data_IF_199749651122
#
_entry.id   IF_199749651122
#
_cell.length_a   1.000
_cell.length_b   1.000
_cell.length_c   1.000
_cell.angle_alpha   90.00
_cell.angle_beta   90.00
_cell.angle_gamma   90.00
#
_symmetry.space_group_name_H-M   'P 1'
#
loop_
_entity.id
_entity.type
_entity.pdbx_description
1 polymer ?
#
# COMPACT_ATOMS: atom_id res chain seq x y z
N UNK A 1 74.10 -12.13 -18.21
CA UNK A 1 74.49 -11.23 -18.49
C UNK A 1 72.98 -10.56 -17.88
N UNK A 2 72.11 -9.93 -17.62
CA UNK A 2 71.03 -9.38 -16.49
C UNK A 2 70.23 -8.25 -17.12
N UNK A 3 69.63 -8.27 -17.47
CA UNK A 3 68.47 -6.68 -18.16
C UNK A 3 68.43 -6.24 -16.84
N UNK A 4 68.57 -4.71 -16.75
CA UNK A 4 68.10 -4.15 -15.27
C UNK A 4 66.51 -3.90 -15.86
N UNK A 5 65.62 -4.47 -14.53
CA UNK A 5 64.43 -4.45 -14.32
C UNK A 5 64.46 -2.53 -14.51
N UNK A 6 63.13 -1.93 -15.22
CA UNK A 6 63.01 -0.35 -14.87
C UNK A 6 61.77 -0.65 -14.41
N UNK A 7 61.80 0.34 -13.26
CA UNK A 7 60.67 0.25 -12.21
C UNK A 7 59.23 0.68 -13.32
N UNK A 8 58.05 0.20 -12.65
CA UNK A 8 56.85 0.68 -13.50
C UNK A 8 56.71 2.32 -13.23
N UNK A 9 56.15 2.89 -14.17
CA UNK A 9 55.47 4.14 -14.16
C UNK A 9 54.54 3.96 -13.16
N UNK A 10 55.27 5.32 -12.28
CA UNK A 10 54.23 5.83 -10.95
C UNK A 10 52.37 6.38 -11.79
N UNK A 11 51.01 6.06 -11.31
CA UNK A 11 49.89 5.82 -11.63
C UNK A 11 49.91 7.62 -11.53
N UNK A 12 48.94 8.20 -12.45
CA UNK A 12 48.92 9.86 -12.42
C UNK A 12 48.39 9.73 -10.71
N UNK A 13 48.28 10.93 -10.14
CA UNK A 13 47.57 11.13 -9.18
C UNK A 13 45.84 10.94 -9.59
N UNK A 14 45.14 10.10 -9.04
CA UNK A 14 43.48 10.17 -9.20
C UNK A 14 42.92 11.26 -8.94
N UNK A 15 43.03 12.03 -10.29
CA UNK A 15 41.93 13.38 -10.20
C UNK A 15 40.36 13.34 -9.36
N UNK A 16 40.43 13.82 -8.50
CA UNK A 16 38.85 13.16 -8.02
C UNK A 16 37.73 14.14 -8.95
N UNK A 17 37.51 13.23 -10.35
CA UNK A 17 36.67 13.32 -11.26
C UNK A 17 35.34 13.79 -9.89
N UNK A 18 34.85 15.18 -10.26
CA UNK A 18 33.66 15.67 -9.52
C UNK A 18 32.39 14.53 -9.77
N UNK A 19 31.18 14.20 -9.13
CA UNK A 19 30.26 13.32 -9.51
C UNK A 19 29.45 13.92 -10.53
N UNK A 20 29.64 13.08 -11.66
CA UNK A 20 29.03 13.33 -13.15
C UNK A 20 27.55 13.86 -12.43
N UNK A 21 26.34 14.83 -12.35
CA UNK A 21 25.53 15.08 -12.17
C UNK A 21 24.56 14.00 -12.94
N UNK A 22 23.65 13.29 -12.41
CA UNK A 22 22.75 12.50 -12.78
C UNK A 22 22.22 12.68 -14.52
N UNK A 23 22.54 12.06 -15.46
CA UNK A 23 21.81 12.55 -16.96
C UNK A 23 20.84 12.27 -16.27
N UNK A 24 19.86 13.43 -16.67
CA UNK A 24 18.37 13.12 -16.81
C UNK A 24 18.07 12.62 -18.15
N UNK A 25 18.54 11.36 -18.46
CA UNK A 25 17.75 10.42 -19.43
C UNK A 25 16.69 9.92 -19.66
N UNK A 26 15.85 10.38 -19.09
CA UNK A 26 14.63 10.77 -18.70
C UNK A 26 14.10 11.36 -19.89
N UNK A 27 13.50 10.86 -20.85
CA UNK A 27 12.79 11.52 -21.83
C UNK A 27 11.25 11.06 -21.83
N UNK A 28 10.34 12.18 -21.81
CA UNK A 28 8.89 12.04 -21.57
C UNK A 28 8.48 11.09 -22.77
N UNK A 29 9.44 11.03 -24.07
CA UNK A 29 9.33 10.28 -25.35
C UNK A 29 9.20 8.81 -24.87
N UNK A 30 10.17 8.61 -24.12
CA UNK A 30 10.65 6.97 -23.26
C UNK A 30 9.48 6.63 -22.03
N UNK A 31 8.21 7.04 -22.64
CA UNK A 31 7.24 6.75 -21.53
C UNK A 31 6.46 5.62 -22.08
N UNK A 32 6.37 4.56 -21.41
CA UNK A 32 5.58 3.64 -22.79
C UNK A 32 4.02 3.25 -22.63
N UNK A 33 3.73 4.37 -21.77
CA UNK A 33 2.02 4.68 -21.82
C UNK A 33 1.66 6.43 -22.55
N UNK A 34 2.40 6.79 -23.63
CA UNK A 34 2.41 7.29 -24.38
C UNK A 34 1.81 6.54 -25.69
N UNK A 35 0.41 6.42 -25.69
CA UNK A 35 -0.50 6.29 -26.83
C UNK A 35 -1.81 6.08 -26.62
N UNK A 36 -2.43 5.80 -25.09
CA UNK A 36 -3.64 5.61 -24.98
C UNK A 36 -4.38 6.93 -24.38
N UNK A 37 -5.67 7.68 -25.26
CA UNK A 37 -5.96 8.82 -24.72
C UNK A 37 -7.39 8.69 -24.77
N UNK A 38 -8.14 9.06 -23.29
CA UNK A 38 -9.02 9.24 -23.20
C UNK A 38 -10.14 7.85 -22.53
N UNK A 39 -11.28 7.66 -22.53
CA UNK A 39 -11.98 6.61 -22.12
C UNK A 39 -11.30 5.05 -22.05
N UNK A 40 -10.72 5.18 -22.66
CA UNK A 40 -10.14 3.77 -22.93
C UNK A 40 -8.87 3.79 -22.29
N UNK A 41 -8.13 4.28 -21.58
CA UNK A 41 -6.97 4.14 -20.26
C UNK A 41 -7.94 4.07 -19.43
N UNK A 42 -8.78 4.67 -19.15
CA UNK A 42 -9.95 4.03 -17.41
C UNK A 42 -10.11 3.16 -17.27
N UNK A 43 -10.81 2.29 -18.73
CA UNK A 43 -11.09 1.33 -19.19
C UNK A 43 -9.66 0.23 -18.32
N UNK A 44 -9.12 0.26 -19.49
CA UNK A 44 -7.67 -0.39 -19.34
C UNK A 44 -7.19 -0.60 -17.82
N UNK A 45 -7.08 0.65 -17.07
CA UNK A 45 -6.88 0.88 -15.85
C UNK A 45 -8.19 0.53 -14.57
N UNK A 46 -9.29 0.18 -15.06
CA UNK A 46 -10.29 -0.70 -14.31
C UNK A 46 -10.51 -1.70 -14.29
N UNK A 47 -9.86 -2.74 -15.14
CA UNK A 47 -9.74 -3.97 -15.66
C UNK A 47 -8.50 -4.19 -14.96
N UNK A 48 -7.38 -3.37 -14.82
CA UNK A 48 -6.10 -3.77 -14.32
C UNK A 48 -6.24 -3.97 -12.15
N UNK A 49 -7.40 -2.57 -12.20
CA UNK A 49 -7.84 -2.67 -11.14
C UNK A 49 -8.42 -3.75 -10.05
N UNK A 50 -9.40 -4.47 -10.99
CA UNK A 50 -9.80 -5.75 -10.56
C UNK A 50 -9.26 -6.82 -10.90
N UNK A 51 -8.49 -6.90 -11.72
CA UNK A 51 -6.92 -7.70 -11.49
C UNK A 51 -6.65 -7.64 -10.39
N UNK A 52 -5.57 -6.76 -9.75
CA UNK A 52 -5.11 -6.37 -8.56
C UNK A 52 -6.25 -6.82 -7.28
N UNK A 53 -7.16 -6.42 -7.09
CA UNK A 53 -8.34 -7.13 -6.20
C UNK A 53 -8.95 -8.65 -5.94
N UNK A 54 -8.63 -9.06 -7.28
CA UNK A 54 -8.83 -10.72 -7.47
C UNK A 54 -7.51 -10.84 -6.92
N UNK A 55 -6.01 -10.74 -7.37
CA UNK A 55 -5.42 -11.35 -6.60
C UNK A 55 -4.84 -11.28 -5.23
N UNK A 56 -5.81 -9.72 -4.38
CA UNK A 56 -5.58 -9.60 -2.97
C UNK A 56 -6.81 -10.63 -2.88
N UNK A 57 -7.94 -11.00 -3.29
CA UNK A 57 -8.92 -12.06 -2.59
C UNK A 57 -8.68 -13.55 -2.43
N UNK A 58 -7.51 -13.81 -3.65
CA UNK A 58 -6.67 -15.05 -3.74
C UNK A 58 -5.58 -15.47 -2.64
N UNK A 59 -4.85 -14.36 -2.56
CA UNK A 59 -3.74 -14.45 -2.44
C UNK A 59 -3.07 -14.22 -1.03
N UNK A 60 -4.26 -13.23 -0.43
CA UNK A 60 -3.82 -12.66 1.15
C UNK A 60 -4.95 -12.87 1.46
N UNK A 61 -4.76 -13.84 2.90
CA UNK A 61 -5.60 -14.01 4.00
C UNK A 61 -6.09 -12.88 5.24
N UNK A 62 -5.35 -12.07 5.36
CA UNK A 62 -5.91 -10.94 5.85
C UNK A 62 -6.60 -9.49 5.39
N UNK A 63 -6.12 -9.81 3.73
CA UNK A 63 -7.43 -9.07 3.25
C UNK A 63 -8.43 -9.96 2.97
N UNK A 64 -8.82 -11.39 3.13
CA UNK A 64 -10.20 -11.63 3.07
C UNK A 64 -10.55 -11.46 4.21
N UNK A 65 -9.87 -11.43 5.27
CA UNK A 65 -10.66 -11.06 6.59
C UNK A 65 -11.32 -9.66 6.68
N UNK A 66 -10.51 -8.59 6.24
CA UNK A 66 -10.94 -6.89 6.39
C UNK A 66 -11.93 -7.28 5.03
N UNK A 67 -12.33 -8.20 4.16
CA UNK A 67 -13.42 -7.87 3.23
C UNK A 67 -14.42 -8.34 3.89
N UNK A 68 -14.33 -9.71 4.69
CA UNK A 68 -15.35 -9.76 5.56
C UNK A 68 -15.76 -9.24 6.31
N UNK A 69 -15.08 -8.51 7.59
CA UNK A 69 -15.59 -7.20 7.98
C UNK A 69 -16.17 -5.69 7.42
N UNK A 70 -15.83 -5.86 6.10
CA UNK A 70 -16.91 -4.66 5.31
C UNK A 70 -17.95 -5.20 4.73
N UNK A 71 -18.08 -6.62 4.29
CA UNK A 71 -19.08 -7.53 3.94
C UNK A 71 -20.14 -7.62 5.24
N UNK A 72 -19.73 -7.76 6.71
CA UNK A 72 -20.62 -7.75 7.31
C UNK A 72 -21.39 -6.10 7.68
N UNK A 73 -20.10 -5.57 7.97
CA UNK A 73 -20.35 -3.83 8.75
C UNK A 73 -21.19 -2.74 7.90
N UNK A 74 -20.50 -3.28 6.31
CA UNK A 74 -22.00 -2.06 5.64
C UNK A 74 -23.24 -2.17 5.44
N UNK A 75 -23.80 -3.57 5.72
CA UNK A 75 -25.60 -3.59 5.76
C UNK A 75 -25.41 -3.07 6.98
N UNK A 76 -24.94 -2.98 8.53
CA UNK A 76 -24.87 -2.50 9.55
C UNK A 76 -25.20 -0.85 9.50
N UNK A 77 -23.92 -0.51 8.84
CA UNK A 77 -24.03 1.37 8.80
C UNK A 77 -25.42 1.70 8.10
N UNK A 78 -26.17 0.71 7.02
CA UNK A 78 -27.00 1.32 6.13
C UNK A 78 -28.42 0.65 7.39
N UNK A 79 -28.73 -0.07 7.81
CA UNK A 79 -29.70 -0.58 9.37
C UNK A 79 -29.26 0.89 10.94
N UNK A 80 -28.30 1.07 10.39
CA UNK A 80 -28.28 2.60 11.57
C UNK A 80 -29.04 3.57 11.82
N UNK A 81 -29.71 3.94 12.67
CA UNK A 81 -30.34 5.32 12.35
C UNK A 81 -29.52 6.63 12.83
N UNK A 82 -28.62 6.58 11.63
CA UNK A 82 -27.30 7.59 11.63
C UNK A 82 -28.01 8.16 10.65
N UNK A 83 -26.74 10.17 10.56
CA UNK A 83 -26.86 11.20 9.50
C UNK A 83 -26.05 10.58 8.49
N UNK A 84 -26.46 11.08 7.33
CA UNK A 84 -25.33 11.12 5.90
C UNK A 84 -23.94 11.00 6.45
N UNK A 85 -23.45 12.19 7.07
CA UNK A 85 -22.09 12.51 7.19
C UNK A 85 -21.26 11.06 8.18
N UNK A 86 -22.20 10.52 9.27
CA UNK A 86 -22.24 9.54 10.36
C UNK A 86 -21.88 7.89 9.44
N UNK A 87 -22.78 7.98 8.33
CA UNK A 87 -22.84 6.93 7.46
C UNK A 87 -21.51 6.88 6.23
N UNK A 88 -21.43 8.08 5.96
CA UNK A 88 -19.88 8.21 4.87
C UNK A 88 -18.69 7.75 5.85
N UNK A 89 -18.70 8.30 6.99
CA UNK A 89 -17.59 7.93 7.89
C UNK A 89 -17.34 6.61 8.21
N UNK A 90 -18.57 5.86 8.23
CA UNK A 90 -18.60 4.28 8.93
C UNK A 90 -18.60 3.86 7.90
N UNK A 91 -19.00 4.01 6.68
CA UNK A 91 -18.46 3.48 5.13
C UNK A 91 -17.06 3.29 4.39
N UNK A 92 -16.47 4.96 4.98
CA UNK A 92 -15.43 5.73 4.69
C UNK A 92 -14.12 5.12 4.96
N UNK A 93 -13.99 4.78 6.64
CA UNK A 93 -12.87 4.17 7.38
C UNK A 93 -13.00 2.58 7.10
N UNK A 94 -14.22 1.54 7.06
CA UNK A 94 -14.41 0.43 6.07
C UNK A 94 -12.86 0.11 4.57
N UNK A 95 -13.58 1.48 3.65
CA UNK A 95 -12.71 1.50 2.66
C UNK A 95 -11.16 1.74 2.92
N UNK A 96 -10.72 2.53 3.99
CA UNK A 96 -9.32 2.85 4.36
C UNK A 96 -8.79 1.72 4.89
N UNK A 97 -9.21 0.97 5.57
CA UNK A 97 -8.86 -0.22 5.88
C UNK A 97 -8.62 -1.00 4.69
N UNK A 98 -9.68 -1.32 3.71
CA UNK A 98 -9.06 -2.09 2.55
C UNK A 98 -8.03 -1.40 1.62
N UNK A 99 -7.69 -0.30 1.65
CA UNK A 99 -6.61 0.37 1.12
C UNK A 99 -5.41 0.38 1.52
N UNK A 100 -5.79 0.27 2.58
CA UNK A 100 -4.06 0.14 3.60
C UNK A 100 -3.33 -1.24 3.67
N UNK A 101 -4.66 -2.19 3.47
CA UNK A 101 -4.26 -3.42 3.28
C UNK A 101 -3.61 -3.96 2.08
N UNK A 102 -4.22 -3.36 0.99
CA UNK A 102 -3.91 -3.28 -0.58
C UNK A 102 -2.16 -2.72 -0.65
N UNK A 103 -2.26 -1.56 -0.25
CA UNK A 103 -1.02 -0.66 -0.02
C UNK A 103 0.05 -2.18 0.27
N UNK A 104 -0.40 -2.73 1.89
CA UNK A 104 0.57 -3.22 2.86
C UNK A 104 1.04 -4.08 1.40
N UNK A 105 0.08 -5.22 1.33
CA UNK A 105 0.11 -6.69 0.11
C UNK A 105 1.05 -5.94 -0.78
N UNK A 106 0.95 -4.91 -1.68
CA UNK A 106 1.63 -4.69 -2.80
C UNK A 106 3.31 -3.99 -1.94
N UNK A 107 3.60 -3.42 -0.91
CA UNK A 107 5.13 -3.35 -0.66
C UNK A 107 5.78 -4.67 -0.22
N UNK A 108 4.96 -5.60 0.32
CA UNK A 108 5.04 -7.31 0.87
C UNK A 108 5.77 -8.03 -0.64
N UNK A 109 4.65 -7.56 -1.61
CA UNK A 109 5.10 -8.07 -2.83
C UNK A 109 6.16 -7.71 -3.90
N UNK A 110 6.50 -6.35 -2.95
CA UNK A 110 7.62 -5.46 -4.28
C UNK A 110 9.37 -5.92 -3.36
N UNK A 111 9.01 -6.35 -1.82
CA UNK A 111 9.97 -6.59 -1.38
C UNK A 111 10.87 -7.82 -1.23
N UNK A 112 9.14 -8.90 -1.20
CA UNK A 112 9.79 -10.50 -1.52
C UNK A 112 10.67 -10.79 -3.11
N UNK A 113 10.00 -10.27 -3.98
CA UNK A 113 11.09 -9.43 -5.35
C UNK A 113 12.38 -8.91 -5.09
N UNK A 114 12.63 -8.33 -4.45
CA UNK A 114 14.45 -7.36 -4.47
C UNK A 114 14.66 -8.27 -3.43
N UNK A 115 14.30 -8.86 -2.05
CA UNK A 115 14.98 -9.04 -1.34
C UNK A 115 15.59 -10.38 -1.49
N UNK A 116 16.47 -11.05 -1.90
CA UNK A 116 17.14 -11.96 -2.21
C UNK A 116 17.92 -12.49 -0.52
N UNK A 117 18.48 -11.83 0.11
CA UNK A 117 18.70 -11.95 1.29
C UNK A 117 17.99 -11.03 2.86
N UNK A 118 17.91 -11.73 3.30
CA UNK A 118 16.98 -11.07 4.81
C UNK A 118 17.73 -9.41 5.37
N UNK A 119 17.74 -8.86 4.39
CA UNK A 119 17.98 -7.33 4.99
C UNK A 119 17.25 -6.53 6.11
N UNK A 120 17.82 -5.79 6.85
CA UNK A 120 17.30 -5.21 8.03
C UNK A 120 16.25 -4.07 7.84
N UNK A 121 16.59 -3.38 6.41
CA UNK A 121 15.67 -2.72 5.79
C UNK A 121 14.46 -3.09 5.11
N UNK A 122 14.46 -4.14 4.83
CA UNK A 122 13.21 -5.09 4.30
C UNK A 122 12.04 -5.30 5.35
N UNK A 123 12.30 -6.04 6.04
CA UNK A 123 11.91 -6.17 7.77
C UNK A 123 10.95 -4.84 8.18
N UNK A 124 11.61 -3.90 8.18
CA UNK A 124 11.46 -2.36 8.41
C UNK A 124 10.14 -2.00 7.80
N UNK A 125 10.24 -1.97 6.06
CA UNK A 125 9.36 -1.81 5.54
C UNK A 125 8.17 -2.56 5.51
N UNK A 126 8.24 -3.74 6.22
CA UNK A 126 7.38 -4.73 6.07
C UNK A 126 6.71 -4.25 7.48
N UNK A 127 7.11 -4.10 8.59
CA UNK A 127 6.83 -3.73 9.78
C UNK A 127 5.72 -1.93 9.84
N UNK A 128 6.58 -1.54 8.91
CA UNK A 128 5.56 0.20 8.47
C UNK A 128 4.10 -0.16 8.18
N UNK A 129 4.38 -1.43 6.83
CA UNK A 129 3.29 -1.76 6.54
C UNK A 129 2.06 -2.28 7.39
N UNK A 130 2.32 -2.78 7.96
CA UNK A 130 1.82 -4.03 9.20
C UNK A 130 1.45 -2.66 10.14
N UNK A 131 2.09 -1.45 10.79
CA UNK A 131 1.91 -0.81 11.27
C UNK A 131 0.41 0.50 10.62
N UNK A 132 0.66 0.77 9.22
CA UNK A 132 0.01 1.53 8.74
C UNK A 132 -1.42 0.49 8.86
N UNK A 133 -1.72 -0.76 8.53
CA UNK A 133 -2.59 -1.70 8.84
C UNK A 133 -3.35 -1.38 10.39
N UNK A 134 -2.62 -1.48 11.52
CA UNK A 134 -3.47 -1.46 12.49
C UNK A 134 -3.58 -0.05 12.96
N UNK A 135 -3.40 0.97 12.46
CA UNK A 135 -3.73 2.48 12.51
C UNK A 135 -4.98 2.94 11.59
N UNK A 136 -4.91 1.91 10.84
CA UNK A 136 -6.19 1.93 9.80
C UNK A 136 -7.48 0.99 10.39
N UNK A 137 -7.15 -0.40 11.37
CA UNK A 137 -8.27 -0.86 12.21
C UNK A 137 -8.36 0.03 13.02
N UNK A 138 -7.94 0.74 13.57
CA UNK A 138 -8.04 1.60 15.46
C UNK A 138 -8.58 2.26 14.94
N UNK A 139 -8.67 3.30 13.65
CA UNK A 139 -9.40 4.49 13.64
C UNK A 139 -10.44 3.82 13.01
N UNK A 140 -10.69 2.66 12.43
CA UNK A 140 -12.33 1.80 11.82
C UNK A 140 -12.90 1.76 13.07
N UNK A 141 -12.15 0.90 14.06
CA UNK A 141 -12.48 0.64 15.11
C UNK A 141 -13.08 1.60 15.96
N UNK A 142 -12.63 2.82 16.10
CA UNK A 142 -13.20 4.15 17.15
C UNK A 142 -13.99 4.97 16.37
N UNK A 143 -13.79 4.89 14.78
CA UNK A 143 -15.25 5.55 14.40
C UNK A 143 -16.75 5.10 14.70
N UNK A 144 -16.17 3.31 14.58
CA UNK A 144 -17.58 2.71 14.96
C UNK A 144 -18.07 2.09 15.90
N UNK A 145 -16.99 2.63 16.99
CA UNK A 145 -17.79 2.91 18.93
C UNK A 145 -17.66 3.92 19.11
N UNK A 146 -17.50 5.10 18.72
CA UNK A 146 -18.18 6.41 18.41
C UNK A 146 -19.73 6.79 17.92
N UNK A 147 -19.73 6.04 16.74
CA UNK A 147 -20.76 6.79 15.86
C UNK A 147 -21.81 5.45 16.66
N UNK A 148 -21.85 4.04 16.19
CA UNK A 148 -22.74 2.78 15.99
C UNK A 148 -22.66 2.56 17.91
N UNK A 149 -21.90 2.77 19.03
CA UNK A 149 -21.63 2.36 19.89
C UNK A 149 -23.15 2.80 20.63
N UNK A 150 -23.78 4.01 21.12
CA UNK A 150 -24.62 4.69 21.71
C UNK A 150 -26.15 3.84 21.02
N UNK A 151 -26.41 3.82 19.72
CA UNK A 151 -27.37 2.93 19.09
C UNK A 151 -27.46 1.86 20.19
N UNK A 152 -26.25 0.79 19.16
CA UNK A 152 -26.14 -0.22 20.19
C UNK A 152 -26.76 -0.66 21.51
N UNK A 153 -26.18 0.26 22.31
CA UNK A 153 -26.21 0.03 23.57
C UNK A 153 -27.57 0.74 24.06
N UNK A 154 -28.45 1.48 23.05
CA UNK A 154 -29.87 1.92 23.30
C UNK A 154 -31.00 1.09 22.98
N UNK A 155 -30.26 0.26 22.03
CA UNK A 155 -31.15 -1.04 21.88
C UNK A 155 -31.29 -2.02 22.79
N UNK A 156 -29.62 -2.39 23.36
CA UNK A 156 -29.95 -3.48 24.16
C UNK A 156 -30.16 -2.98 25.72
N UNK A 157 -30.20 -1.90 26.05
CA UNK A 157 -31.32 -1.57 27.28
C UNK A 157 -32.65 -1.99 26.82
N UNK A 158 -33.55 -1.87 25.82
CA UNK A 158 -34.41 -1.88 25.13
C UNK A 158 -34.95 -4.10 25.31
N UNK A 159 -33.97 -4.10 24.67
CA UNK A 159 -34.04 -5.72 24.97
C UNK A 159 -34.25 -6.60 26.09
N UNK A 160 -33.47 -5.90 27.10
CA UNK A 160 -33.17 -6.38 28.30
C UNK A 160 -33.78 -5.39 30.02
N UNK A 161 -35.18 -5.08 29.51
CA UNK A 161 -36.48 -4.64 30.43
C UNK A 161 -37.48 -4.85 29.37
#
# INVERSE_FOLDING_TARGET
MSKPTQPLPSDPPLRAQAPRPPSSDYSIEQNPHKGNRGLARAWHAALNSLSGLRYAVLEESAFRQELTLVAILTPCAFVLPVGTVERIMLLGTLLVVLMVELLNSSVEAAIDRISLERHSLSKRAKDFGSAAVMLALILCGGTWIAIAGPHVLHWLRQLGG
#
